data_IF_567122032806
#
_entry.id   IF_567122032806
#
_cell.length_a   1.000
_cell.length_b   1.000
_cell.length_c   1.000
_cell.angle_alpha   90.00
_cell.angle_beta   90.00
_cell.angle_gamma   90.00
#
_symmetry.space_group_name_H-M   'P 1'
#
loop_
_entity.id
_entity.type
_entity.pdbx_description
1 polymer ?
#
# COMPACT_ATOMS: atom_id res chain seq x y z
N UNK A 1 7.41 -4.74 -21.19
CA UNK A 1 7.58 -6.02 -20.57
C UNK A 1 6.75 -7.33 -21.67
N UNK A 2 7.69 -7.71 -22.40
CA UNK A 2 6.70 -8.53 -23.44
C UNK A 2 6.33 -9.96 -22.47
N UNK A 3 5.46 -10.45 -22.92
CA UNK A 3 4.15 -11.37 -22.44
C UNK A 3 5.08 -12.80 -23.29
N UNK A 4 5.78 -13.50 -22.73
CA UNK A 4 6.22 -14.63 -22.58
C UNK A 4 5.02 -15.80 -23.46
N UNK A 5 4.68 -16.33 -24.24
CA UNK A 5 3.87 -16.98 -24.94
C UNK A 5 4.22 -18.19 -25.99
N UNK A 6 3.60 -19.00 -26.09
CA UNK A 6 2.97 -20.37 -27.34
C UNK A 6 2.11 -20.16 -28.16
N UNK A 7 2.46 -20.39 -29.50
CA UNK A 7 1.17 -20.52 -30.22
C UNK A 7 0.10 -21.49 -30.29
N UNK A 8 -0.19 -22.10 -29.48
CA UNK A 8 -1.05 -22.96 -28.77
C UNK A 8 -2.70 -22.72 -28.02
N UNK A 9 -3.17 -23.55 -28.06
CA UNK A 9 -4.96 -23.64 -27.14
C UNK A 9 -4.42 -23.64 -26.10
N UNK A 10 -3.68 -24.28 -25.19
CA UNK A 10 -2.81 -23.93 -24.42
C UNK A 10 -2.65 -22.96 -23.32
N UNK A 11 -1.40 -22.32 -24.19
CA UNK A 11 -1.15 -20.82 -23.82
C UNK A 11 -2.49 -20.07 -23.94
N UNK A 12 -3.39 -19.86 -24.82
CA UNK A 12 -4.48 -19.54 -25.38
C UNK A 12 -4.93 -19.32 -24.01
N UNK A 13 -5.43 -20.38 -23.08
CA UNK A 13 -6.52 -20.93 -22.02
C UNK A 13 -5.60 -20.33 -20.74
N UNK A 14 -4.31 -20.15 -20.77
CA UNK A 14 -3.63 -19.60 -19.52
C UNK A 14 -3.99 -18.06 -19.46
N UNK A 15 -3.09 -17.96 -20.93
CA UNK A 15 -3.31 -16.03 -21.30
C UNK A 15 -4.70 -16.05 -20.44
N UNK A 16 -6.19 -16.16 -21.13
CA UNK A 16 -7.30 -16.11 -20.39
C UNK A 16 -7.73 -15.96 -19.24
N UNK A 17 -7.19 -17.07 -18.58
CA UNK A 17 -7.09 -17.38 -16.69
C UNK A 17 -6.22 -15.81 -16.17
N UNK A 18 -5.08 -15.97 -16.83
CA UNK A 18 -4.54 -14.99 -15.99
C UNK A 18 -4.68 -13.27 -16.14
N UNK A 19 -5.60 -13.17 -17.54
CA UNK A 19 -6.36 -11.92 -17.87
C UNK A 19 -7.54 -11.24 -16.71
N UNK A 20 -8.19 -12.89 -16.65
CA UNK A 20 -9.83 -12.77 -15.83
C UNK A 20 -8.92 -12.22 -14.49
N UNK A 21 -8.17 -13.23 -13.94
CA UNK A 21 -7.87 -13.06 -12.30
C UNK A 21 -7.52 -11.42 -12.23
N UNK A 22 -6.59 -10.63 -13.24
CA UNK A 22 -6.04 -9.46 -13.04
C UNK A 22 -7.28 -8.49 -13.28
N UNK A 23 -8.02 -8.72 -14.19
CA UNK A 23 -9.34 -7.46 -14.11
C UNK A 23 -10.05 -7.92 -13.05
N UNK A 24 -10.39 -8.95 -12.54
CA UNK A 24 -10.72 -9.18 -11.30
C UNK A 24 -10.73 -8.38 -10.07
N UNK A 25 -8.59 -8.80 -9.96
CA UNK A 25 -8.54 -8.28 -9.08
C UNK A 25 -8.31 -6.98 -9.03
N UNK A 26 -7.92 -6.39 -10.32
CA UNK A 26 -7.97 -4.67 -10.59
C UNK A 26 -8.84 -3.79 -9.26
N UNK A 27 -10.15 -3.68 -9.42
CA UNK A 27 -10.81 -3.51 -8.58
C UNK A 27 -10.95 -3.54 -7.07
N UNK A 28 -10.66 -3.96 -6.75
CA UNK A 28 -10.21 -4.33 -5.29
C UNK A 28 -8.78 -3.68 -4.62
N UNK A 29 -7.78 -3.41 -5.71
CA UNK A 29 -6.73 -2.94 -5.61
C UNK A 29 -6.67 -1.39 -5.68
N UNK A 30 -7.99 -1.02 -6.91
CA UNK A 30 -8.00 0.26 -6.27
C UNK A 30 -8.95 0.80 -5.22
N UNK A 31 -9.73 0.35 -4.91
CA UNK A 31 -10.40 0.22 -3.57
C UNK A 31 -9.54 0.30 -2.32
N UNK A 32 -8.55 -0.47 -2.41
CA UNK A 32 -7.25 -0.59 -1.33
C UNK A 32 -6.66 0.69 -1.30
N UNK A 33 -6.08 0.96 -2.68
CA UNK A 33 -5.63 2.22 -3.11
C UNK A 33 -6.26 3.62 -2.44
N UNK A 34 -7.42 3.64 -2.80
CA UNK A 34 -8.35 4.51 -2.40
C UNK A 34 -8.28 4.73 -0.77
N UNK A 35 -8.54 3.68 -0.07
CA UNK A 35 -9.00 3.38 1.67
C UNK A 35 -7.12 4.12 1.96
N UNK A 36 -6.16 3.49 1.32
CA UNK A 36 -4.86 3.96 2.00
C UNK A 36 -4.74 5.59 1.81
N UNK A 37 -5.32 5.83 0.84
CA UNK A 37 -5.27 7.53 0.75
C UNK A 37 -5.99 8.48 1.60
N UNK A 38 -6.87 7.98 1.91
CA UNK A 38 -8.02 8.60 2.98
C UNK A 38 -7.26 8.34 4.44
N UNK A 39 -6.34 7.02 4.66
CA UNK A 39 -5.90 6.81 5.53
C UNK A 39 -4.82 7.94 5.99
N UNK A 40 -4.07 7.85 5.28
CA UNK A 40 -2.65 8.62 4.99
C UNK A 40 -3.37 10.20 5.37
N UNK A 41 -4.05 10.61 4.96
CA UNK A 41 -4.81 11.47 5.42
C UNK A 41 -4.86 12.13 6.35
N UNK A 42 -5.61 11.10 6.66
CA UNK A 42 -6.47 11.79 8.34
C UNK A 42 -4.72 11.68 9.15
N UNK A 43 -4.41 10.44 8.82
CA UNK A 43 -2.77 10.15 9.91
C UNK A 43 -2.11 11.39 9.74
N UNK A 44 -1.99 12.29 8.62
CA UNK A 44 -1.56 13.23 8.13
C UNK A 44 -2.15 14.29 9.39
N UNK A 45 -3.04 14.21 8.74
CA UNK A 45 -3.77 15.97 9.35
C UNK A 45 -3.96 16.10 11.11
N UNK A 46 -3.70 14.58 11.57
CA UNK A 46 -4.17 14.04 13.11
C UNK A 46 -2.72 14.59 13.56
N UNK A 47 -1.86 14.35 12.97
CA UNK A 47 -0.38 14.37 13.24
C UNK A 47 -0.22 16.14 13.15
N UNK A 48 -0.78 17.02 12.05
CA UNK A 48 -0.32 18.54 12.19
C UNK A 48 -1.19 18.91 13.03
N UNK A 49 -2.76 18.19 13.38
CA UNK A 49 -3.20 19.01 14.97
C UNK A 49 -2.27 19.14 16.42
N UNK A 50 -1.87 17.68 16.13
CA UNK A 50 -1.24 17.52 17.30
C UNK A 50 -0.04 18.43 17.99
N UNK A 51 0.84 18.86 16.30
CA UNK A 51 1.85 19.46 16.34
C UNK A 51 1.76 20.69 16.93
N UNK A 52 0.64 21.50 16.38
CA UNK A 52 -0.58 22.59 16.48
C UNK A 52 -0.73 22.80 17.95
N UNK A 53 -1.68 21.55 18.53
CA UNK A 53 -1.45 21.41 19.89
C UNK A 53 0.11 21.69 21.01
N UNK A 54 0.37 21.00 20.64
CA UNK A 54 2.11 21.33 21.32
C UNK A 54 2.73 22.52 21.50
N UNK A 55 2.44 23.29 20.44
CA UNK A 55 2.83 24.53 19.87
C UNK A 55 2.14 25.83 20.48
N UNK A 56 0.79 25.64 20.89
CA UNK A 56 -0.02 25.88 21.77
C UNK A 56 0.34 26.06 23.22
N UNK A 57 0.40 24.49 23.48
CA UNK A 57 0.74 24.09 25.10
C UNK A 57 1.94 25.09 25.30
N UNK A 58 3.08 24.65 24.31
CA UNK A 58 4.20 25.77 24.46
C UNK A 58 4.70 27.43 24.92
N UNK A 59 3.37 27.62 23.71
CA UNK A 59 2.81 29.36 23.85
C UNK A 59 2.60 28.83 25.34
N UNK A 60 1.68 28.77 25.88
CA UNK A 60 1.00 28.77 27.38
C UNK A 60 1.86 28.45 28.11
N UNK A 61 3.02 28.12 28.07
CA UNK A 61 3.92 27.89 29.45
C UNK A 61 4.98 28.88 28.93
N UNK A 62 5.18 29.63 28.34
CA UNK A 62 5.78 30.58 27.84
C UNK A 62 6.11 31.56 29.20
N UNK A 63 5.27 32.07 29.91
CA UNK A 63 5.68 32.70 31.09
C UNK A 63 6.78 31.74 31.91
N UNK A 64 6.92 30.46 31.86
CA UNK A 64 7.50 29.82 32.96
C UNK A 64 9.02 29.69 32.74
N UNK A 65 9.13 30.29 31.45
CA UNK A 65 10.46 29.74 30.68
C UNK A 65 11.90 30.24 31.52
N UNK A 66 11.27 31.41 32.07
CA UNK A 66 12.64 31.48 33.14
C UNK A 66 12.56 30.43 34.23
N UNK A 67 12.01 30.01 34.91
CA UNK A 67 11.97 28.81 36.19
C UNK A 67 12.02 27.44 35.55
N UNK A 68 12.44 27.20 33.68
CA UNK A 68 12.63 25.72 33.62
C UNK A 68 14.29 26.20 33.84
N UNK A 69 15.53 27.21 33.89
CA UNK A 69 16.57 26.80 34.54
C UNK A 69 16.61 26.29 36.04
N UNK A 70 15.40 26.69 36.33
CA UNK A 70 16.05 26.07 38.16
C UNK A 70 15.38 24.57 38.19
N UNK A 71 14.63 23.94 37.07
CA UNK A 71 14.79 22.78 37.29
C UNK A 71 15.35 21.57 37.22
N UNK A 72 15.19 20.62 37.67
CA UNK A 72 15.83 19.42 37.90
C UNK A 72 15.70 18.43 36.81
N UNK A 73 16.61 18.56 35.68
CA UNK A 73 16.68 17.75 34.20
C UNK A 73 16.82 16.27 34.60
N UNK A 74 16.17 15.75 35.92
CA UNK A 74 16.71 14.28 36.05
C UNK A 74 15.39 14.11 36.69
N UNK A 75 14.36 15.19 37.08
CA UNK A 75 13.36 14.71 38.03
C UNK A 75 12.30 14.18 37.50
N UNK A 76 12.45 14.04 36.19
CA UNK A 76 11.34 13.05 35.49
C UNK A 76 11.53 12.45 33.91
N UNK A 77 11.63 11.15 33.83
CA UNK A 77 12.06 10.53 32.69
C UNK A 77 11.36 9.44 32.06
N UNK A 78 11.04 9.36 30.96
CA UNK A 78 10.50 8.62 30.01
C UNK A 78 11.41 6.72 29.79
N UNK A 79 10.66 6.31 30.83
CA UNK A 79 11.32 4.62 30.97
C UNK A 79 10.78 3.66 30.03
N UNK A 80 9.44 3.45 29.18
CA UNK A 80 8.79 3.35 28.19
C UNK A 80 7.23 3.18 27.38
N UNK A 81 7.60 3.06 26.26
CA UNK A 81 6.41 3.30 25.46
C UNK A 81 5.55 2.64 25.08
N UNK A 82 4.82 2.15 25.64
CA UNK A 82 3.94 1.56 24.91
C UNK A 82 2.91 0.94 23.61
N UNK A 83 3.79 0.29 22.88
CA UNK A 83 3.53 0.67 21.00
C UNK A 83 2.64 -0.76 20.83
N UNK A 84 1.08 -1.06 20.46
CA UNK A 84 0.50 -1.65 20.03
C UNK A 84 0.22 -1.65 19.06
N UNK A 85 0.13 -2.32 18.24
CA UNK A 85 -0.15 -2.76 16.47
C UNK A 85 -1.47 -2.73 16.17
N UNK A 86 -1.91 -1.53 15.06
CA UNK A 86 -3.56 -1.99 14.82
C UNK A 86 -3.24 -1.97 13.26
N UNK A 87 -4.44 -2.95 12.69
CA UNK A 87 -4.58 -3.17 11.37
C UNK A 87 -5.57 -2.00 10.82
N UNK A 88 -5.07 -1.32 10.05
CA UNK A 88 -5.40 -0.12 9.15
C UNK A 88 -5.18 -0.23 7.79
N UNK A 89 -6.48 -0.83 7.30
CA UNK A 89 -6.80 -1.03 5.71
C UNK A 89 -5.96 -2.28 4.83
N UNK A 90 -5.64 -2.91 6.71
CA UNK A 90 -4.83 -4.59 6.18
C UNK A 90 -3.23 -4.60 6.31
N UNK A 91 -2.71 -3.04 6.71
CA UNK A 91 -1.89 -2.76 6.63
C UNK A 91 -1.39 -2.23 8.59
N UNK A 92 -0.51 -3.50 8.84
CA UNK A 92 0.11 -3.09 10.58
C UNK A 92 0.93 -1.94 10.49
N UNK A 93 0.15 -0.96 11.40
CA UNK A 93 0.57 0.78 12.08
C UNK A 93 0.85 0.03 13.60
N UNK A 94 1.54 1.03 13.88
CA UNK A 94 1.74 1.52 15.26
C UNK A 94 0.66 2.55 16.01
N UNK A 95 0.32 2.30 16.97
CA UNK A 95 -0.68 3.03 17.86
C UNK A 95 -0.55 3.05 19.34
N UNK A 96 -0.36 4.37 20.04
CA UNK A 96 -0.17 4.86 21.21
C UNK A 96 -0.70 4.25 22.55
N UNK A 97 -0.32 3.35 22.86
CA UNK A 97 -0.73 2.93 24.38
C UNK A 97 -0.72 3.69 25.67
N UNK A 98 0.06 3.03 26.42
CA UNK A 98 0.53 4.09 27.85
C UNK A 98 1.64 3.98 27.96
N UNK A 99 2.07 5.25 28.61
CA UNK A 99 3.55 6.20 28.58
C UNK A 99 3.82 5.78 29.90
N UNK A 100 4.94 5.16 30.22
CA UNK A 100 5.31 4.96 31.78
C UNK A 100 6.35 6.23 31.88
N UNK A 101 6.32 6.66 32.63
CA UNK A 101 7.24 7.84 33.34
C UNK A 101 7.79 7.50 34.75
N UNK A 102 8.79 7.59 35.02
CA UNK A 102 9.98 7.84 36.47
C UNK A 102 9.78 9.01 36.60
N UNK A 103 9.43 9.16 38.03
CA UNK A 103 9.83 10.38 39.04
C UNK A 103 10.52 10.06 40.24
N UNK A 104 12.18 10.96 39.68
CA UNK A 104 12.68 11.02 41.04
C UNK A 104 12.14 11.25 42.42
N UNK A 105 11.85 10.83 43.43
CA UNK A 105 11.81 11.26 44.65
C UNK A 105 12.42 12.95 44.41
N UNK A 106 11.83 14.32 45.23
CA UNK A 106 11.62 15.23 45.32
C UNK A 106 11.06 15.78 46.78
N UNK A 107 12.53 16.40 47.52
CA UNK A 107 11.73 16.93 49.06
C UNK A 107 10.60 18.04 48.82
N UNK A 108 9.78 18.34 48.88
CA UNK A 108 9.04 19.51 48.59
C UNK A 108 9.20 20.62 49.53
N UNK A 109 9.74 20.23 50.82
CA UNK A 109 10.41 21.39 51.40
C UNK A 109 11.52 22.18 51.48
N UNK A 110 12.50 21.63 50.62
CA UNK A 110 13.42 22.49 49.54
C UNK A 110 13.26 22.37 47.89
N UNK A 111 12.45 22.05 47.52
CA UNK A 111 11.89 22.64 46.20
C UNK A 111 11.19 23.55 45.82
N UNK A 112 11.44 24.44 44.60
CA UNK A 112 10.17 25.43 44.61
C UNK A 112 8.61 24.69 44.47
N UNK A 113 7.46 25.49 44.61
CA UNK A 113 6.41 25.17 44.86
C UNK A 113 5.34 24.36 43.42
N UNK A 114 5.91 25.52 42.63
CA UNK A 114 5.66 24.81 41.38
C UNK A 114 6.88 23.63 40.36
N UNK A 115 7.28 22.99 41.10
CA UNK A 115 7.96 21.45 40.60
C UNK A 115 7.09 20.67 40.15
N UNK A 116 5.38 20.51 41.12
CA UNK A 116 4.68 19.66 40.78
C UNK A 116 3.93 19.93 39.48
N UNK A 117 3.69 21.18 39.72
CA UNK A 117 3.18 21.68 38.33
C UNK A 117 4.12 21.66 36.62
N UNK A 118 5.43 21.84 36.99
CA UNK A 118 6.33 21.45 36.20
C UNK A 118 6.33 19.93 35.38
N UNK A 119 6.31 18.89 36.52
CA UNK A 119 6.51 17.91 36.41
C UNK A 119 5.47 17.33 35.46
N UNK A 120 3.60 17.53 35.82
CA UNK A 120 2.60 17.21 35.04
C UNK A 120 2.54 18.53 33.52
N UNK A 121 3.42 19.58 33.75
CA UNK A 121 3.32 20.11 32.16
C UNK A 121 4.42 19.25 31.46
N UNK A 122 5.64 18.47 31.65
CA UNK A 122 6.38 17.88 31.03
C UNK A 122 5.56 16.29 30.52
N UNK A 123 4.39 16.39 31.03
CA UNK A 123 3.87 14.39 31.21
C UNK A 123 2.97 15.17 29.41
N UNK A 124 2.57 16.46 29.93
CA UNK A 124 1.07 16.75 28.84
C UNK A 124 2.43 17.28 27.26
N UNK A 125 3.17 17.85 27.40
CA UNK A 125 4.13 18.46 26.60
C UNK A 125 4.60 16.72 25.46
N UNK A 126 5.55 16.06 26.69
CA UNK A 126 5.77 14.69 26.43
C UNK A 126 5.09 13.72 25.80
N UNK A 127 3.25 13.80 26.00
CA UNK A 127 2.42 12.82 25.48
C UNK A 127 2.31 13.31 24.12
N UNK A 128 2.09 14.65 23.75
CA UNK A 128 1.54 14.75 22.89
C UNK A 128 2.54 15.38 21.42
N UNK A 129 4.04 15.43 22.10
CA UNK A 129 4.81 15.06 20.82
C UNK A 129 5.37 13.38 20.48
N UNK A 130 4.94 12.61 21.39
CA UNK A 130 5.18 11.16 21.30
C UNK A 130 3.92 10.66 20.41
N UNK A 131 2.95 10.97 20.44
CA UNK A 131 1.40 11.45 19.83
C UNK A 131 1.77 11.61 18.78
N UNK A 132 2.23 12.90 18.54
CA UNK A 132 2.09 13.64 17.12
C UNK A 132 3.28 12.50 16.32
N UNK A 133 4.58 12.19 16.51
CA UNK A 133 5.52 11.10 16.54
C UNK A 133 5.42 9.63 15.57
N UNK A 134 4.10 9.14 16.75
CA UNK A 134 3.28 7.96 16.26
C UNK A 134 2.84 7.67 14.98
N UNK A 135 1.82 9.13 15.00
CA UNK A 135 1.09 9.31 13.93
C UNK A 135 1.54 9.51 12.60
N UNK A 136 2.74 10.65 12.92
CA UNK A 136 3.71 10.88 11.68
C UNK A 136 4.02 9.35 11.39
N UNK A 137 4.86 8.50 11.60
CA UNK A 137 5.14 7.13 11.36
C UNK A 137 4.07 6.23 11.24
N UNK A 138 2.93 6.60 11.67
CA UNK A 138 2.01 5.85 10.70
C UNK A 138 1.24 6.45 9.42
N UNK A 139 1.91 7.12 9.19
CA UNK A 139 1.58 8.09 8.12
C UNK A 139 2.35 7.41 7.02
N UNK A 140 3.76 7.52 7.14
CA UNK A 140 5.03 7.17 6.56
C UNK A 140 4.71 5.53 6.32
N UNK A 141 4.62 4.91 6.78
CA UNK A 141 3.91 3.23 6.70
C UNK A 141 3.11 3.28 5.90
N UNK A 142 1.59 4.24 6.00
CA UNK A 142 0.43 3.77 4.91
C UNK A 142 1.42 4.70 3.80
N UNK A 143 1.54 5.80 3.45
CA UNK A 143 2.20 5.79 2.19
C UNK A 143 2.80 5.09 1.18
N UNK A 144 4.31 4.54 2.20
CA UNK A 144 5.06 3.40 1.40
C UNK A 144 3.98 2.11 0.94
N UNK A 145 3.13 1.83 1.34
CA UNK A 145 1.84 0.67 1.37
C UNK A 145 0.84 1.22 0.30
N UNK A 146 0.52 2.09 0.49
CA UNK A 146 -0.19 2.79 -0.52
C UNK A 146 0.43 3.14 -2.22
N UNK A 147 2.10 4.03 -2.31
CA UNK A 147 2.85 3.80 -3.12
C UNK A 147 2.93 2.31 -3.76
N UNK A 148 2.83 1.30 -3.30
CA UNK A 148 3.44 -0.15 -3.56
C UNK A 148 1.93 -0.26 -3.88
N UNK A 149 0.67 -0.32 -3.67
CA UNK A 149 -0.66 -0.56 -4.11
C UNK A 149 -0.39 0.23 -5.43
N UNK A 150 -0.28 1.44 -5.29
CA UNK A 150 -0.65 2.41 -6.96
C UNK A 150 0.35 2.05 -7.95
N UNK A 151 1.90 1.64 -7.67
CA UNK A 151 2.69 0.83 -8.76
C UNK A 151 1.93 -0.40 -9.30
N UNK A 152 1.05 -1.45 -8.23
CA UNK A 152 0.45 -2.71 -8.53
C UNK A 152 -0.52 -2.13 -9.40
N UNK A 153 -0.94 -1.35 -9.21
CA UNK A 153 -2.80 -1.23 -10.13
C UNK A 153 -1.73 -0.15 -11.22
N UNK A 154 -1.15 0.73 -11.64
CA UNK A 154 -0.47 0.96 -12.77
C UNK A 154 -0.03 -0.29 -13.80
N UNK A 155 0.94 -1.22 -12.84
CA UNK A 155 0.91 -2.45 -13.83
C UNK A 155 0.06 -3.02 -14.49
N UNK A 156 -0.99 -3.69 -13.84
CA UNK A 156 -2.08 -4.09 -14.31
C UNK A 156 -2.41 -3.58 -15.18
N UNK A 157 -3.27 -2.27 -14.71
CA UNK A 157 -4.01 -1.34 -15.85
C UNK A 157 -3.11 -1.00 -17.19
N UNK A 158 -1.66 -0.25 -17.26
CA UNK A 158 -1.15 0.18 -17.86
C UNK A 158 -0.43 -0.91 -18.80
N UNK A 159 -0.08 -2.03 -18.10
CA UNK A 159 1.13 -2.78 -18.91
C UNK A 159 0.36 -4.63 -18.79
N UNK A 160 -0.04 -4.90 -17.63
CA UNK A 160 -0.45 -6.11 -18.47
C UNK A 160 -1.41 -6.52 -18.77
N UNK A 161 -2.96 -5.98 -18.89
CA UNK A 161 -3.92 -6.32 -19.16
C UNK A 161 -4.18 -6.24 -20.43
N UNK A 162 -3.19 -4.95 -20.90
CA UNK A 162 -3.09 -4.75 -22.52
C UNK A 162 -2.07 -5.70 -23.09
N UNK A 163 -0.61 -6.19 -22.62
CA UNK A 163 -0.33 -6.96 -22.87
C UNK A 163 -1.10 -8.53 -23.27
N UNK A 164 -1.81 -8.74 -22.18
CA UNK A 164 -2.52 -10.04 -22.14
C UNK A 164 -3.47 -10.28 -23.20
N UNK A 165 -4.31 -9.13 -23.49
CA UNK A 165 -5.31 -8.83 -24.60
C UNK A 165 -4.38 -9.12 -25.98
N UNK A 166 -3.30 -8.21 -26.16
CA UNK A 166 -2.47 -8.34 -27.75
C UNK A 166 -1.86 -9.95 -27.71
N UNK A 167 -1.39 -10.75 -26.82
CA UNK A 167 -0.97 -11.41 -26.83
C UNK A 167 -2.43 -12.93 -26.91
N UNK A 168 -2.95 -12.59 -26.49
CA UNK A 168 -4.62 -13.34 -26.86
C UNK A 168 -4.84 -13.43 -28.20
N UNK A 169 -5.21 -11.98 -28.70
CA UNK A 169 -5.00 -11.63 -29.82
C UNK A 169 -4.22 -12.37 -31.03
N UNK A 170 -3.02 -12.51 -30.90
CA UNK A 170 -1.97 -12.56 -31.90
C UNK A 170 -2.14 -14.39 -31.71
N UNK A 171 -2.08 -14.91 -30.83
CA UNK A 171 -2.35 -16.55 -30.65
C UNK A 171 -3.83 -16.65 -31.81
N UNK A 172 -4.91 -16.12 -31.12
CA UNK A 172 -6.11 -16.60 -31.87
C UNK A 172 -6.01 -16.33 -33.52
N UNK A 173 -5.35 -14.97 -34.21
CA UNK A 173 -5.23 -14.76 -35.33
C UNK A 173 -3.72 -16.09 -36.10
N UNK A 174 -2.95 -16.64 -35.23
CA UNK A 174 -2.35 -17.67 -35.89
C UNK A 174 -3.04 -19.02 -35.79
N UNK A 175 -3.91 -19.41 -34.91
CA UNK A 175 -4.82 -20.30 -34.50
C UNK A 175 -5.88 -19.99 -36.37
N UNK A 176 -6.42 -19.64 -36.57
CA UNK A 176 -7.44 -18.89 -37.18
C UNK A 176 -6.57 -19.03 -38.84
N UNK A 177 -5.38 -18.64 -38.62
CA UNK A 177 -4.75 -19.16 -40.24
C UNK A 177 -4.42 -19.98 -40.14
N UNK A 178 -4.28 -20.94 -39.47
CA UNK A 178 -3.67 -22.73 -39.55
C UNK A 178 -4.83 -23.27 -39.37
N UNK A 179 -6.32 -22.88 -39.29
CA UNK A 179 -7.00 -23.81 -39.48
C UNK A 179 -7.51 -23.55 -40.95
N UNK A 180 -7.44 -21.91 -41.47
CA UNK A 180 -7.99 -21.54 -42.71
C UNK A 180 -6.83 -22.50 -43.68
N UNK A 181 -5.43 -22.67 -43.56
CA UNK A 181 -4.46 -23.16 -44.27
C UNK A 181 -5.01 -24.68 -44.37
N UNK A 182 -5.23 -25.22 -43.06
CA UNK A 182 -5.62 -26.59 -43.28
C UNK A 182 -6.65 -27.25 -44.35
N UNK A 183 -7.96 -25.86 -44.29
CA UNK A 183 -9.09 -26.19 -45.05
C UNK A 183 -8.73 -25.94 -45.97
N UNK A 184 -7.50 -25.35 -46.47
CA UNK A 184 -7.39 -24.63 -47.91
C UNK A 184 -6.47 -26.67 -48.11
N UNK A 185 -5.43 -26.83 -47.56
CA UNK A 185 -4.64 -28.44 -47.98
C UNK A 185 -6.39 -29.14 -48.65
N UNK A 186 -6.55 -29.19 -47.73
CA UNK A 186 -8.07 -30.12 -47.54
C UNK A 186 -9.06 -30.40 -49.00
N UNK A 187 -9.24 -29.03 -49.21
CA UNK A 187 -10.10 -29.24 -50.54
C UNK A 187 -9.18 -29.02 -51.56
N UNK A 188 -7.89 -28.80 -51.78
CA UNK A 188 -6.67 -29.42 -52.52
C UNK A 188 -6.54 -30.88 -52.78
N UNK A 189 -6.86 -31.68 -51.64
CA UNK A 189 -6.34 -33.28 -51.63
C UNK A 189 -7.93 -33.40 -52.35
N UNK A 190 -8.94 -33.09 -51.95
CA UNK A 190 -10.22 -33.50 -52.45
C UNK A 190 -9.93 -33.52 -54.03
N UNK A 191 -10.11 -31.93 -54.37
CA UNK A 191 -10.13 -31.64 -56.10
C UNK A 191 -9.31 -32.74 -56.45
N UNK A 192 -8.13 -33.21 -56.23
CA UNK A 192 -7.01 -34.35 -56.61
C UNK A 192 -7.40 -35.51 -56.75
N UNK A 193 -8.10 -36.05 -55.35
CA UNK A 193 -8.54 -37.37 -55.78
C UNK A 193 -10.19 -37.33 -57.10
N UNK A 194 -10.75 -36.68 -56.45
CA UNK A 194 -12.00 -36.16 -57.77
C UNK A 194 -11.57 -36.40 -59.10
N UNK A 195 -10.52 -35.72 -59.39
CA UNK A 195 -10.00 -35.62 -60.64
C UNK A 195 -9.05 -36.94 -61.34
N UNK A 196 -8.51 -37.69 -59.79
CA UNK A 196 -7.96 -39.23 -60.48
C UNK A 196 -9.33 -39.84 -60.25
N UNK A 197 -10.19 -40.07 -59.57
CA UNK A 197 -11.55 -40.96 -60.13
C UNK A 197 -12.17 -40.54 -61.63
N UNK A 198 -12.18 -39.45 -61.49
CA UNK A 198 -12.70 -38.94 -63.25
C UNK A 198 -12.06 -39.74 -64.41
N UNK A 199 -10.30 -39.45 -64.31
CA UNK A 199 -9.55 -40.02 -65.26
C UNK A 199 -9.64 -41.57 -64.77
N UNK A 200 -9.90 -42.52 -63.67
CA UNK A 200 -9.76 -44.01 -63.87
C UNK A 200 -10.96 -44.18 -64.31
N UNK A 201 -12.20 -43.39 -64.18
CA UNK A 201 -13.69 -43.60 -65.23
C UNK A 201 -13.76 -43.93 -66.65
N UNK A 202 -12.58 -43.04 -67.21
CA UNK A 202 -13.00 -42.56 -68.55
C UNK A 202 -11.93 -43.34 -69.16
N UNK A 203 -10.98 -44.04 -69.20
CA UNK A 203 -9.95 -45.14 -69.48
C UNK A 203 -10.47 -46.76 -69.62
#
# INVERSE_FOLDING_TARGET
MAIKFQYNKTSLNNLNKQLKMRKNALPTLKNKESALRLEVKKAKDQSEKLIEDLDAALKRYDYLAALWNEFQPNLISITDVDLYTVKVAGVKTPALGEIKYEIHEFNAFNCPAWYADGVAILKELSRLGIESEVYLEKARILDFQRKKTTQKVNLYEKVQIPGYQEAIRKIKRYMEDEENLSKAASKIVKCRHELEEEEQNNG
#
